data_IF_938345209837
#
_entry.id   IF_938345209837
#
_cell.length_a   1.000
_cell.length_b   1.000
_cell.length_c   1.000
_cell.angle_alpha   90.00
_cell.angle_beta   90.00
_cell.angle_gamma   90.00
#
_symmetry.space_group_name_H-M   'P 1'
#
loop_
_entity.id
_entity.type
_entity.pdbx_description
1 polymer ?
#
# COMPACT_ATOMS: atom_id res chain seq x y z
N UNK A 1 -56.26 23.40 -2.49
CA UNK A 1 -55.22 22.98 -2.19
C UNK A 1 -54.81 21.32 -2.01
N UNK A 2 -54.24 20.99 -2.78
CA UNK A 2 -53.74 19.18 -2.50
C UNK A 2 -53.12 19.00 -1.44
N UNK A 3 -53.55 17.73 -1.36
CA UNK A 3 -53.05 16.72 -0.19
C UNK A 3 -51.76 16.17 -0.61
N UNK A 4 -50.39 16.54 -0.52
CA UNK A 4 -49.64 14.95 -0.81
C UNK A 4 -49.69 13.98 0.21
N UNK A 5 -49.90 13.17 -0.34
CA UNK A 5 -50.27 11.83 0.01
C UNK A 5 -48.77 11.51 0.18
N UNK A 6 -48.21 10.97 2.02
CA UNK A 6 -46.82 10.64 2.05
C UNK A 6 -46.89 9.25 1.70
N UNK A 7 -46.18 9.21 0.69
CA UNK A 7 -45.90 7.90 -0.29
C UNK A 7 -45.40 6.91 0.61
N UNK A 8 -45.78 6.57 1.75
CA UNK A 8 -45.83 5.62 2.71
C UNK A 8 -45.10 3.77 1.43
N UNK A 9 -43.22 4.31 1.81
CA UNK A 9 -42.30 3.22 0.63
C UNK A 9 -42.65 2.27 1.67
N UNK A 10 -43.52 0.95 1.52
CA UNK A 10 -43.52 -0.04 2.60
C UNK A 10 -42.24 -0.95 1.99
N UNK A 11 -41.14 -0.28 2.23
CA UNK A 11 -39.76 -1.42 2.49
C UNK A 11 -39.71 -1.96 4.13
N UNK A 12 -40.22 -3.75 4.03
CA UNK A 12 -40.23 -4.44 4.73
C UNK A 12 -38.66 -5.21 5.00
N UNK A 13 -37.85 -4.48 4.68
CA UNK A 13 -36.19 -4.77 5.34
C UNK A 13 -36.07 -3.88 6.54
N UNK A 14 -35.79 -4.04 7.43
CA UNK A 14 -35.41 -3.58 8.52
C UNK A 14 -33.86 -3.18 8.36
N UNK A 15 -33.85 -1.47 8.20
CA UNK A 15 -32.57 -1.10 8.32
C UNK A 15 -31.61 -1.45 8.81
N UNK A 16 -30.34 -2.41 8.28
CA UNK A 16 -29.11 -3.33 8.85
C UNK A 16 -29.13 -2.28 10.41
N UNK A 17 -28.78 -2.46 11.52
CA UNK A 17 -27.96 -1.81 12.65
C UNK A 17 -26.51 -1.55 11.55
N UNK A 18 -26.28 -0.20 12.50
CA UNK A 18 -25.13 0.43 11.79
C UNK A 18 -24.06 0.09 12.94
N UNK A 19 -23.53 -1.22 12.46
CA UNK A 19 -22.02 -1.88 12.89
C UNK A 19 -20.93 -0.93 12.74
N UNK A 20 -20.89 -0.14 14.02
CA UNK A 20 -19.63 1.13 14.10
C UNK A 20 -18.68 -0.23 14.85
N UNK A 21 -17.56 -0.84 13.74
CA UNK A 21 -16.86 -1.57 13.50
C UNK A 21 -15.96 -1.33 14.36
N UNK A 22 -15.20 -2.16 15.10
CA UNK A 22 -13.94 -1.33 16.33
C UNK A 22 -12.27 -1.28 15.33
N UNK A 23 -12.62 0.58 14.87
CA UNK A 23 -11.31 0.27 13.90
C UNK A 23 -10.37 0.10 14.40
N UNK A 24 -9.29 -0.74 14.13
CA UNK A 24 -7.92 -1.25 14.25
C UNK A 24 -6.91 0.17 14.65
N UNK A 25 -6.17 0.17 15.73
CA UNK A 25 -5.33 0.95 16.08
C UNK A 25 -4.41 1.28 14.62
N UNK A 26 -3.87 2.87 14.15
CA UNK A 26 -2.96 2.78 13.54
C UNK A 26 -1.85 1.68 13.42
N UNK A 27 -1.23 1.30 14.90
CA UNK A 27 -0.23 0.74 14.89
C UNK A 27 -0.82 -1.02 14.36
N UNK A 28 -1.14 -1.36 14.05
CA UNK A 28 -2.12 -3.00 14.05
C UNK A 28 -2.39 -2.75 12.43
N UNK A 29 -2.71 -1.46 11.64
CA UNK A 29 -2.91 -1.12 10.75
C UNK A 29 -1.28 -1.25 9.92
N UNK A 30 -0.12 -0.64 10.47
CA UNK A 30 0.91 -0.76 9.87
C UNK A 30 1.69 -2.23 9.90
N UNK A 31 1.16 -2.97 11.13
CA UNK A 31 1.92 -4.47 11.42
C UNK A 31 1.40 -5.12 10.42
N UNK A 32 -0.35 -5.12 10.02
CA UNK A 32 -0.74 -5.78 8.83
C UNK A 32 -0.10 -5.65 7.67
N UNK A 33 0.06 -4.37 7.32
CA UNK A 33 0.62 -3.52 6.03
C UNK A 33 2.13 -3.94 5.80
N UNK A 34 2.72 -4.45 7.01
CA UNK A 34 4.06 -4.91 6.85
C UNK A 34 3.93 -6.72 6.82
N UNK A 35 3.22 -7.18 7.27
CA UNK A 35 3.18 -8.39 7.03
C UNK A 35 2.62 -9.01 5.82
N UNK A 36 1.55 -8.26 5.11
CA UNK A 36 1.44 -8.53 3.83
C UNK A 36 2.69 -8.29 2.95
N UNK A 37 3.62 -7.45 3.37
CA UNK A 37 4.85 -7.05 2.48
C UNK A 37 5.54 -8.17 2.31
N UNK A 38 5.74 -8.70 3.90
CA UNK A 38 6.68 -9.66 4.16
C UNK A 38 6.29 -11.17 3.47
N UNK A 39 5.13 -11.11 3.02
CA UNK A 39 5.12 -12.53 2.84
C UNK A 39 5.16 -12.45 1.30
N UNK A 40 5.80 -11.48 0.74
CA UNK A 40 5.69 -10.84 -0.96
C UNK A 40 7.43 -10.75 -1.13
N UNK A 41 7.77 -9.85 -0.22
CA UNK A 41 9.41 -9.41 -0.40
C UNK A 41 9.94 -9.75 1.13
N UNK A 42 11.43 -10.23 0.15
CA UNK A 42 12.36 -10.77 1.45
C UNK A 42 13.19 -8.97 2.15
N UNK A 43 13.40 -9.19 3.21
CA UNK A 43 13.71 -7.48 3.95
C UNK A 43 15.95 -7.80 3.92
N UNK A 44 15.69 -7.14 2.96
CA UNK A 44 17.75 -6.88 2.29
C UNK A 44 18.25 -5.33 3.44
N UNK A 45 19.24 -5.77 4.13
CA UNK A 45 20.06 -5.06 4.93
C UNK A 45 21.06 -5.58 4.60
N UNK A 46 22.15 -4.00 3.84
CA UNK A 46 22.98 -3.85 3.39
C UNK A 46 24.09 -2.40 3.67
N UNK A 47 25.02 -2.53 3.68
CA UNK A 47 26.36 -1.87 4.03
C UNK A 47 26.84 -1.12 2.33
N UNK A 48 26.79 -0.40 1.91
CA UNK A 48 27.14 0.21 1.19
C UNK A 48 28.45 1.13 1.01
N UNK A 49 29.08 1.39 0.08
CA UNK A 49 30.19 2.87 0.21
C UNK A 49 28.87 4.08 -0.04
N UNK A 50 29.36 5.23 0.72
CA UNK A 50 28.71 6.42 1.33
C UNK A 50 28.38 6.97 -0.44
N UNK A 51 29.48 6.76 -1.67
CA UNK A 51 29.27 7.23 -2.50
C UNK A 51 28.81 6.88 -3.55
N UNK A 52 28.54 5.76 -3.73
CA UNK A 52 27.73 4.98 -4.43
C UNK A 52 25.93 4.42 -3.80
N UNK A 53 25.55 5.03 -2.49
CA UNK A 53 24.56 5.32 -1.87
C UNK A 53 23.92 7.01 -2.64
N UNK A 54 24.76 8.09 -2.70
CA UNK A 54 24.34 8.78 -2.91
C UNK A 54 23.82 8.86 -4.49
N UNK A 55 25.01 8.06 -4.95
CA UNK A 55 24.13 8.00 -6.36
C UNK A 55 23.60 7.06 -6.20
N UNK A 56 22.85 5.88 -6.06
CA UNK A 56 21.20 5.78 -5.90
C UNK A 56 20.36 6.26 -5.47
N UNK A 57 20.26 7.37 -4.50
CA UNK A 57 19.62 8.35 -4.31
C UNK A 57 19.15 9.39 -5.21
N UNK A 58 20.10 9.86 -5.60
CA UNK A 58 19.74 10.70 -7.01
C UNK A 58 19.33 9.91 -7.87
N UNK A 59 19.47 8.65 -8.67
CA UNK A 59 18.91 7.63 -9.83
C UNK A 59 17.77 7.83 -9.16
N UNK A 60 17.31 7.31 -8.11
CA UNK A 60 15.62 6.88 -7.55
C UNK A 60 14.70 8.13 -7.63
N UNK A 61 15.59 9.13 -7.65
CA UNK A 61 14.68 10.41 -7.19
C UNK A 61 14.65 10.92 -8.88
N UNK A 62 15.52 11.10 -9.47
CA UNK A 62 15.22 11.14 -10.66
C UNK A 62 14.26 10.37 -12.09
N UNK A 63 14.84 8.66 -11.49
CA UNK A 63 13.28 7.76 -12.09
C UNK A 63 11.96 8.46 -11.31
N UNK A 64 11.61 8.87 -10.51
CA UNK A 64 10.78 9.06 -9.36
C UNK A 64 10.14 7.79 -8.85
N UNK A 65 11.10 6.27 -8.48
CA UNK A 65 10.48 5.09 -7.94
C UNK A 65 11.64 5.12 -6.84
N UNK A 66 11.08 4.21 -5.92
CA UNK A 66 11.69 3.82 -4.37
C UNK A 66 13.21 3.57 -4.49
N UNK A 67 13.66 3.81 -3.30
CA UNK A 67 15.36 2.97 -3.98
C UNK A 67 14.84 1.04 -4.13
N UNK A 68 14.29 0.81 -3.03
CA UNK A 68 13.66 -0.44 -2.87
C UNK A 68 13.75 -1.07 -4.40
N UNK A 69 13.09 -0.51 -4.88
CA UNK A 69 12.31 -0.79 -6.63
C UNK A 69 13.85 -0.30 -7.62
N UNK A 70 14.37 1.00 -7.46
CA UNK A 70 16.05 0.81 -8.01
C UNK A 70 16.29 -0.42 -7.72
N UNK A 71 17.01 -0.94 -6.81
CA UNK A 71 17.53 -2.23 -6.30
C UNK A 71 17.02 -3.58 -7.67
N UNK A 72 15.94 -3.49 -7.32
CA UNK A 72 15.17 -4.87 -7.78
C UNK A 72 15.34 -4.56 -8.66
N UNK A 73 15.06 -3.36 -10.07
CA UNK A 73 15.57 -2.89 -11.08
C UNK A 73 16.84 -3.48 -11.93
N UNK A 74 17.64 -2.76 -10.79
CA UNK A 74 19.31 -3.03 -10.65
C UNK A 74 19.64 -4.65 -11.11
N UNK A 75 18.85 -5.50 -9.94
CA UNK A 75 19.27 -6.80 -10.27
C UNK A 75 18.49 -7.48 -10.80
N UNK A 76 17.38 -6.95 -11.61
CA UNK A 76 17.01 -7.71 -12.58
C UNK A 76 18.02 -7.88 -14.46
N UNK A 77 18.26 -6.22 -14.60
CA UNK A 77 19.64 -6.13 -15.57
C UNK A 77 20.35 -5.88 -15.57
N UNK A 78 20.95 -6.92 -14.20
CA UNK A 78 22.08 -7.56 -13.58
C UNK A 78 21.93 -9.09 -14.30
N UNK A 79 20.53 -9.69 -13.70
CA UNK A 79 20.56 -10.99 -14.17
C UNK A 79 20.96 -10.98 -15.56
N UNK A 80 20.05 -10.56 -16.45
CA UNK A 80 19.90 -10.18 -18.06
C UNK A 80 21.17 -10.38 -18.74
N UNK A 81 22.25 -9.59 -18.48
CA UNK A 81 23.41 -9.38 -18.68
C UNK A 81 24.56 -11.13 -18.12
N UNK A 82 24.19 -11.51 -17.64
CA UNK A 82 25.54 -12.60 -17.18
C UNK A 82 24.48 -13.86 -17.31
N UNK A 83 23.62 -14.04 -18.02
CA UNK A 83 23.15 -15.13 -19.40
C UNK A 83 23.89 -14.96 -20.99
#
# INVERSE_FOLDING_TARGET
MSQIENAVTCTSKLKREYRKGNPLSAAVRQQESLARKKNTHKEVRVFVRDALKSQLQVMSQKAGVTQAEMIERLIEMGSEKNI
#
